data_IF_642026576849
#
_entry.id   IF_642026576849
#
_cell.length_a   1.000
_cell.length_b   1.000
_cell.length_c   1.000
_cell.angle_alpha   90.00
_cell.angle_beta   90.00
_cell.angle_gamma   90.00
#
_symmetry.space_group_name_H-M   'P 1'
#
loop_
_entity.id
_entity.type
_entity.pdbx_description
1 polymer ?
#
# COMPACT_ATOMS: atom_id res chain seq x y z
N UNK A 1 -3.86 6.51 -9.16
CA UNK A 1 -3.98 5.30 -8.43
C UNK A 1 -5.58 4.86 -7.89
N UNK A 2 -5.78 3.61 -8.31
CA UNK A 2 -7.25 2.09 -8.54
C UNK A 2 -6.99 2.14 -7.32
N UNK A 3 -8.19 2.48 -6.86
CA UNK A 3 -8.90 1.25 -5.52
C UNK A 3 -9.70 0.53 -5.71
N UNK A 4 -9.63 -0.53 -6.41
CA UNK A 4 -10.40 -1.67 -6.46
C UNK A 4 -9.87 -2.96 -5.92
N UNK A 5 -10.88 -3.20 -4.74
CA UNK A 5 -10.68 -4.71 -4.03
C UNK A 5 -10.90 -5.84 -4.90
N UNK A 6 -10.42 -6.65 -5.49
CA UNK A 6 -11.22 -7.61 -6.61
C UNK A 6 -10.12 -8.78 -6.55
N UNK A 7 -10.89 -10.38 -6.51
CA UNK A 7 -10.06 -11.15 -6.58
C UNK A 7 -10.16 -11.91 -7.61
N UNK A 8 -9.80 -12.84 -8.21
CA UNK A 8 -9.46 -14.14 -9.02
C UNK A 8 -10.25 -15.27 -8.45
N UNK A 9 -11.54 -15.48 -8.88
CA UNK A 9 -12.28 -17.01 -8.40
C UNK A 9 -11.81 -18.04 -9.21
N UNK A 10 -11.61 -17.66 -10.43
CA UNK A 10 -11.24 -18.90 -11.66
C UNK A 10 -11.00 -17.94 -12.60
N UNK A 11 -10.49 -19.31 -14.08
CA UNK A 11 -10.03 -18.51 -15.38
C UNK A 11 -11.52 -17.74 -15.50
N UNK A 12 -10.73 -16.55 -15.76
CA UNK A 12 -12.10 -15.63 -16.59
C UNK A 12 -12.86 -15.03 -15.68
N UNK A 13 -12.70 -15.45 -14.25
CA UNK A 13 -14.07 -15.34 -13.57
C UNK A 13 -13.15 -14.49 -12.43
N UNK A 14 -13.76 -13.24 -11.96
CA UNK A 14 -13.01 -11.94 -11.16
C UNK A 14 -14.50 -11.49 -10.21
N UNK A 15 -14.11 -11.53 -9.00
CA UNK A 15 -14.95 -10.81 -8.16
C UNK A 15 -14.40 -9.40 -7.09
N UNK A 16 -15.42 -8.82 -7.54
CA UNK A 16 -15.11 -7.33 -6.73
C UNK A 16 -15.55 -7.58 -5.28
N UNK A 17 -14.62 -7.10 -4.47
CA UNK A 17 -14.44 -7.22 -3.48
C UNK A 17 -14.45 -5.93 -2.14
N UNK A 18 -16.41 -5.84 -2.46
CA UNK A 18 -16.46 -4.70 -1.24
C UNK A 18 -16.52 -3.63 -1.98
N UNK A 19 -17.25 -2.79 -1.74
CA UNK A 19 -16.74 -1.08 -2.18
C UNK A 19 -17.74 -0.72 -3.85
N UNK A 20 -17.53 0.66 -3.96
CA UNK A 20 -17.31 0.64 -5.07
C UNK A 20 -15.72 1.09 -5.52
N UNK A 21 -15.01 0.72 -6.76
CA UNK A 21 -14.01 1.19 -6.92
C UNK A 21 -13.57 2.61 -6.79
N UNK A 22 -12.40 2.95 -6.76
CA UNK A 22 -12.39 5.01 -6.72
C UNK A 22 -10.93 5.00 -7.47
N UNK A 23 -10.75 5.80 -8.49
CA UNK A 23 -9.66 6.16 -9.37
C UNK A 23 -9.38 7.49 -8.82
N UNK A 24 -8.14 7.44 -8.01
CA UNK A 24 -7.26 9.24 -7.75
C UNK A 24 -6.51 9.10 -8.94
N UNK A 25 -6.90 10.55 -9.43
CA UNK A 25 -5.09 10.83 -10.51
C UNK A 25 -4.68 12.17 -10.67
N UNK A 26 -3.72 12.42 -11.18
CA UNK A 26 -3.24 13.84 -10.95
C UNK A 26 -2.08 13.87 -11.89
N UNK A 27 -1.44 15.38 -12.06
CA UNK A 27 -0.12 15.21 -12.87
C UNK A 27 1.07 14.92 -11.51
N UNK A 28 1.85 14.17 -11.67
CA UNK A 28 3.13 14.46 -10.93
C UNK A 28 4.07 14.84 -10.36
N UNK A 29 4.11 15.97 -11.09
CA UNK A 29 4.72 17.51 -11.94
C UNK A 29 4.31 18.82 -10.51
N UNK A 30 2.70 18.28 -10.46
CA UNK A 30 1.91 19.55 -9.57
C UNK A 30 1.61 20.88 -10.61
N UNK A 31 1.43 20.21 -12.07
CA UNK A 31 1.55 20.83 -12.96
C UNK A 31 -0.13 21.41 -13.36
N UNK A 32 0.04 22.50 -13.86
CA UNK A 32 -1.44 22.95 -13.79
C UNK A 32 -2.69 22.03 -14.17
N UNK A 33 -3.37 21.23 -13.28
CA UNK A 33 -4.52 20.50 -12.45
C UNK A 33 -5.53 20.40 -13.55
N UNK A 34 -6.02 21.54 -13.75
CA UNK A 34 -7.68 21.82 -14.32
C UNK A 34 -7.58 21.80 -15.78
N UNK A 35 -6.24 21.56 -16.61
CA UNK A 35 -5.80 20.78 -17.80
C UNK A 35 -6.47 19.04 -17.78
N UNK A 36 -6.94 18.29 -17.15
CA UNK A 36 -7.18 17.49 -16.71
C UNK A 36 -8.68 17.21 -16.37
N UNK A 37 -8.97 18.14 -15.94
CA UNK A 37 -10.62 18.41 -15.74
C UNK A 37 -11.74 17.48 -16.82
N UNK A 38 -11.12 18.15 -18.03
CA UNK A 38 -12.07 16.85 -19.41
C UNK A 38 -11.75 15.30 -18.84
N UNK A 39 -11.07 14.69 -18.38
CA UNK A 39 -10.66 13.60 -18.37
C UNK A 39 -11.27 12.96 -17.06
N UNK A 40 -11.58 14.05 -15.94
CA UNK A 40 -12.37 13.42 -14.53
C UNK A 40 -13.99 13.67 -15.12
N UNK A 41 -14.10 14.20 -16.20
CA UNK A 41 -15.75 14.23 -17.00
C UNK A 41 -15.92 13.23 -17.22
N UNK A 42 -15.31 12.74 -18.42
CA UNK A 42 -15.29 11.47 -19.04
C UNK A 42 -15.46 10.14 -18.73
N UNK A 43 -14.61 9.73 -17.46
CA UNK A 43 -14.46 8.92 -16.55
C UNK A 43 -15.35 8.83 -15.34
N UNK A 44 -16.30 10.24 -14.97
CA UNK A 44 -17.37 10.10 -14.46
C UNK A 44 -18.49 9.75 -15.40
N UNK A 45 -18.85 10.41 -16.39
CA UNK A 45 -19.54 10.00 -17.79
C UNK A 45 -19.79 8.89 -17.89
N UNK A 46 -18.54 7.81 -18.15
CA UNK A 46 -18.27 6.01 -17.52
C UNK A 46 -19.05 5.64 -16.76
N UNK A 47 -19.32 6.40 -15.56
CA UNK A 47 -19.86 5.49 -14.38
C UNK A 47 -18.58 5.20 -13.63
N UNK A 48 -17.54 5.85 -13.58
CA UNK A 48 -16.29 5.56 -12.93
C UNK A 48 -16.14 6.32 -12.15
N UNK A 49 -16.17 6.00 -10.57
CA UNK A 49 -15.96 6.82 -9.38
C UNK A 49 -14.34 7.58 -8.92
N UNK A 50 -14.69 8.56 -10.47
CA UNK A 50 -12.79 9.13 -11.12
C UNK A 50 -12.70 11.04 -9.90
N UNK A 51 -11.73 11.38 -9.08
CA UNK A 51 -11.31 11.77 -8.57
C UNK A 51 -9.78 12.71 -9.08
N UNK A 52 -10.29 13.85 -9.54
CA UNK A 52 -8.40 14.96 -9.92
C UNK A 52 -8.01 15.36 -9.03
N UNK A 53 -7.03 14.70 -8.69
CA UNK A 53 -5.90 15.40 -7.40
C UNK A 53 -5.26 16.41 -7.54
N UNK A 54 -4.97 17.39 -7.55
CA UNK A 54 -3.81 18.45 -7.13
C UNK A 54 -2.60 17.94 -6.88
N UNK A 55 -2.36 16.28 -5.86
CA UNK A 55 -1.51 15.76 -5.39
C UNK A 55 -2.02 14.29 -5.52
N UNK A 56 -1.51 14.01 -6.36
CA UNK A 56 -1.31 12.38 -6.68
C UNK A 56 -0.57 11.66 -6.33
N UNK A 57 0.23 12.54 -5.36
CA UNK A 57 1.42 11.03 -4.59
C UNK A 57 0.70 10.98 -3.17
N UNK A 58 -0.02 12.06 -2.74
CA UNK A 58 -0.80 11.65 -1.31
C UNK A 58 -1.83 10.34 -1.55
N UNK A 59 -2.33 10.51 -2.37
CA UNK A 59 -3.12 9.08 -2.18
C UNK A 59 -2.92 8.10 -2.39
N UNK A 60 -1.85 8.12 -3.53
CA UNK A 60 -0.71 6.98 -3.41
C UNK A 60 0.09 6.28 -2.47
N UNK A 61 0.70 7.18 -1.76
CA UNK A 61 1.62 6.99 -0.38
C UNK A 61 0.72 6.33 0.60
N UNK A 62 -0.61 7.14 1.13
CA UNK A 62 -1.44 6.50 1.84
C UNK A 62 -2.33 5.67 1.63
N UNK A 63 -1.83 4.95 0.25
CA UNK A 63 -2.44 3.23 -0.02
C UNK A 63 -1.33 2.60 0.64
N UNK A 64 -0.16 2.98 0.07
CA UNK A 64 1.46 2.14 0.31
C UNK A 64 2.01 2.05 1.62
N UNK A 65 1.74 3.15 2.45
CA UNK A 65 1.85 2.95 4.12
C UNK A 65 1.32 2.13 4.72
N UNK A 66 -0.16 1.89 4.25
CA UNK A 66 -1.00 0.80 4.84
C UNK A 66 -0.90 -0.32 4.55
N UNK A 67 -0.51 -0.94 2.88
CA UNK A 67 -0.65 -2.47 2.43
C UNK A 67 1.14 -2.87 2.89
N UNK A 68 1.96 -2.14 1.99
CA UNK A 68 3.28 -2.60 2.26
C UNK A 68 3.93 -2.89 2.98
N UNK A 69 3.77 -2.29 4.69
CA UNK A 69 4.03 -3.15 6.16
C UNK A 69 3.47 -4.44 6.08
N UNK A 70 1.92 -4.50 6.13
CA UNK A 70 0.96 -5.63 6.11
C UNK A 70 1.45 -6.38 4.90
N UNK A 71 1.55 -6.41 3.93
CA UNK A 71 2.19 -7.43 2.72
C UNK A 71 3.60 -8.29 3.18
N UNK A 72 4.43 -7.00 3.67
CA UNK A 72 5.91 -8.04 4.19
C UNK A 72 5.58 -8.65 5.37
N UNK A 73 4.71 -8.49 6.28
CA UNK A 73 5.16 -8.86 8.02
C UNK A 73 3.84 -10.19 7.80
N UNK A 74 2.38 -10.15 6.91
CA UNK A 74 2.11 -11.14 7.13
C UNK A 74 2.58 -12.62 5.73
N UNK A 75 3.81 -11.79 4.65
CA UNK A 75 4.12 -12.55 4.50
C UNK A 75 5.39 -13.47 4.79
N UNK A 76 5.64 -12.44 5.84
CA UNK A 76 7.21 -13.42 6.73
C UNK A 76 6.50 -13.97 7.57
N UNK A 77 5.24 -13.57 8.23
CA UNK A 77 4.79 -14.21 9.46
C UNK A 77 3.94 -15.79 8.86
N UNK A 78 3.15 -15.58 8.14
CA UNK A 78 2.54 -16.74 7.66
C UNK A 78 0.80 -16.20 8.29
N UNK A 79 1.30 -15.01 9.13
CA UNK A 79 -0.22 -15.01 9.72
C UNK A 79 -1.05 -14.09 9.29
N UNK A 80 -2.41 -13.93 9.46
CA UNK A 80 -3.51 -13.02 8.99
C UNK A 80 -3.35 -11.73 9.49
N UNK A 81 -4.60 -10.82 9.02
CA UNK A 81 -4.04 -9.45 9.78
C UNK A 81 -4.85 -9.40 11.40
N UNK A 82 -5.73 -9.86 11.58
CA UNK A 82 -5.80 -10.14 13.00
C UNK A 82 -4.62 -10.87 13.86
N UNK A 83 -4.01 -11.80 13.47
CA UNK A 83 -2.75 -12.31 14.64
C UNK A 83 -1.69 -11.54 14.50
N UNK A 84 -1.12 -10.56 13.00
CA UNK A 84 -0.20 -10.31 12.85
C UNK A 84 -0.34 -8.81 14.01
N UNK A 85 -1.67 -8.26 13.88
CA UNK A 85 -2.11 -7.18 14.81
C UNK A 85 -2.11 -7.28 16.01
N UNK A 86 -2.72 -8.73 16.42
CA UNK A 86 -2.34 -9.31 17.92
C UNK A 86 -1.58 -9.74 18.21
N UNK A 87 -0.10 -9.98 17.98
CA UNK A 87 1.15 -10.01 18.23
C UNK A 87 1.46 -8.91 18.68
N UNK A 88 2.07 -8.88 19.57
CA UNK A 88 2.87 -7.70 19.88
C UNK A 88 3.74 -7.04 19.19
N UNK A 89 5.00 -7.63 19.50
CA UNK A 89 6.32 -7.88 18.52
C UNK A 89 6.00 -7.60 16.87
N UNK A 90 4.81 -8.53 15.73
CA UNK A 90 4.49 -8.01 14.79
C UNK A 90 3.43 -6.81 14.34
N UNK A 91 2.81 -6.35 15.40
CA UNK A 91 2.52 -4.94 15.38
C UNK A 91 3.13 -4.10 15.65
N UNK A 92 4.17 -3.94 16.42
CA UNK A 92 5.61 -3.30 16.58
C UNK A 92 6.39 -3.00 15.39
N UNK A 93 6.07 -4.03 15.05
CA UNK A 93 7.23 -4.51 13.47
C UNK A 93 6.53 -3.69 11.82
N UNK A 94 5.41 -3.52 12.19
CA UNK A 94 4.74 -3.07 10.99
C UNK A 94 4.43 -1.58 11.56
N UNK A 95 4.15 -1.16 12.73
CA UNK A 95 4.24 0.23 12.79
C UNK A 95 5.52 0.81 12.80
N UNK A 96 7.19 0.18 12.73
CA UNK A 96 8.29 0.55 12.56
C UNK A 96 8.19 0.67 11.26
N UNK A 97 8.21 -0.53 10.64
CA UNK A 97 7.53 -0.38 8.77
C UNK A 97 6.69 1.23 8.34
N UNK A 98 5.84 1.48 8.97
CA UNK A 98 4.97 2.68 8.50
C UNK A 98 5.69 3.63 8.87
N UNK A 99 6.71 3.87 10.13
CA UNK A 99 7.35 5.02 10.32
C UNK A 99 8.62 4.77 9.29
N UNK A 100 8.94 4.11 8.58
CA UNK A 100 10.41 4.01 8.00
C UNK A 100 9.68 5.12 6.28
N UNK A 101 8.05 4.45 5.75
CA UNK A 101 7.25 5.02 4.84
C UNK A 101 7.30 6.33 5.12
N UNK A 102 6.49 6.63 6.53
CA UNK A 102 6.61 8.18 6.29
C UNK A 102 7.92 9.12 6.26
N UNK A 103 8.75 8.65 6.81
CA UNK A 103 9.81 9.48 6.81
C UNK A 103 10.77 9.66 5.40
N UNK A 104 10.22 8.45 4.06
CA UNK A 104 10.66 8.52 3.03
C UNK A 104 9.69 9.58 1.90
N UNK A 105 8.61 9.46 2.45
CA UNK A 105 7.34 10.15 1.69
C UNK A 105 7.31 11.28 2.17
N UNK A 106 7.48 11.81 3.22
CA UNK A 106 7.86 13.10 3.58
C UNK A 106 9.12 13.81 2.91
N UNK A 107 10.03 12.84 2.84
CA UNK A 107 11.61 13.32 2.40
C UNK A 107 11.04 14.02 0.57
N UNK A 108 10.22 13.05 0.34
CA UNK A 108 9.56 13.23 -1.25
C UNK A 108 8.52 14.09 -1.24
N UNK A 109 8.10 14.93 -0.20
CA UNK A 109 7.67 16.09 -0.35
C UNK A 109 5.74 15.83 -0.14
N UNK A 110 5.55 14.48 0.54
CA UNK A 110 4.20 14.08 0.41
C UNK A 110 3.92 14.86 1.88
N UNK A 111 2.84 15.58 1.97
CA UNK A 111 2.20 15.90 3.01
C UNK A 111 1.28 14.91 3.67
N UNK A 112 1.52 13.71 3.96
CA UNK A 112 0.64 13.36 4.83
C UNK A 112 -0.22 13.85 6.16
N UNK A 113 -0.70 13.81 6.76
CA UNK A 113 -1.56 13.91 7.93
C UNK A 113 -0.13 13.62 9.20
N UNK A 114 -0.65 14.21 10.38
CA UNK A 114 0.41 13.98 11.43
C UNK A 114 -0.05 12.76 12.24
N UNK A 115 -1.78 12.28 12.41
CA UNK A 115 -1.66 10.53 12.36
C UNK A 115 -1.67 9.33 11.97
N UNK A 116 -0.64 9.54 10.71
CA UNK A 116 -1.12 8.75 9.50
C UNK A 116 -0.72 7.42 9.78
N UNK A 117 0.12 7.32 10.59
CA UNK A 117 0.74 5.93 10.99
C UNK A 117 -0.40 5.58 11.77
N UNK A 118 -1.09 6.22 12.86
CA UNK A 118 -2.17 5.29 13.79
C UNK A 118 -3.19 5.51 13.08
N UNK A 119 -3.82 6.36 11.85
CA UNK A 119 -4.79 6.15 10.91
C UNK A 119 -4.75 4.82 9.85
N UNK A 120 -3.34 4.50 9.88
CA UNK A 120 -3.16 3.38 8.77
C UNK A 120 -3.40 2.04 9.83
N UNK A 121 -2.64 2.22 10.95
CA UNK A 121 -3.10 0.81 11.62
C UNK A 121 -4.42 0.57 11.61
N UNK A 122 -5.18 1.50 12.21
CA UNK A 122 -6.77 1.65 12.27
C UNK A 122 -8.06 1.00 11.01
N UNK A 123 -7.17 1.63 9.79
CA UNK A 123 -7.65 0.75 8.92
C UNK A 123 -6.93 -0.73 8.67
N UNK A 124 -5.81 -1.08 8.99
CA UNK A 124 -5.49 -2.59 9.07
C UNK A 124 -6.06 -3.14 9.84
N UNK A 125 -6.97 -2.96 10.86
CA UNK A 125 -7.22 -3.16 12.35
C UNK A 125 -9.32 -3.39 12.02
N UNK A 126 -9.50 -2.50 10.76
CA UNK A 126 -10.78 -2.65 10.20
C UNK A 126 -11.15 -3.51 9.35
N UNK A 127 -10.26 -4.57 8.83
CA UNK A 127 -10.28 -5.79 7.79
C UNK A 127 -10.90 -7.01 8.77
N UNK A 128 -11.45 -7.54 8.16
CA UNK A 128 -11.40 -9.01 8.78
C UNK A 128 -10.47 -9.68 9.51
N UNK A 129 -10.03 -10.24 10.81
CA UNK A 129 -9.13 -10.78 11.05
C UNK A 129 -8.29 -11.94 9.57
N UNK A 130 -9.31 -12.13 9.85
CA UNK A 130 -8.79 -13.62 8.44
C UNK A 130 -8.07 -13.39 7.35
N UNK A 131 -8.53 -11.91 6.95
CA UNK A 131 -7.43 -11.50 5.47
C UNK A 131 -6.27 -11.90 5.43
N UNK A 132 -5.68 -11.90 4.49
CA UNK A 132 -4.62 -12.14 4.19
C UNK A 132 -4.05 -11.19 2.76
N UNK A 133 -3.06 -10.45 2.48
CA UNK A 133 -2.51 -9.75 1.41
C UNK A 133 -2.96 -10.73 0.15
N UNK A 134 -2.72 -9.98 -0.97
CA UNK A 134 -2.38 -10.58 -2.56
C UNK A 134 -0.75 -11.43 -2.44
N UNK A 135 -0.04 -10.43 -2.11
CA UNK A 135 1.24 -11.08 -1.97
C UNK A 135 1.75 -12.27 -1.12
N UNK A 136 0.85 -12.08 0.18
CA UNK A 136 1.15 -13.32 0.85
C UNK A 136 0.32 -14.70 0.36
N UNK A 137 -0.65 -14.32 -0.27
CA UNK A 137 -1.30 -15.70 -0.97
C UNK A 137 -0.75 -16.15 -2.13
N UNK A 138 0.33 -15.34 -3.30
CA UNK A 138 0.95 -15.40 -4.00
C UNK A 138 2.61 -16.39 -3.25
N UNK A 139 3.36 -15.61 -1.90
CA UNK A 139 4.36 -16.25 -1.52
C UNK A 139 3.91 -17.31 -0.97
N UNK A 140 2.62 -17.59 -0.05
CA UNK A 140 2.46 -19.23 0.12
C UNK A 140 2.47 -19.98 -0.67
N UNK A 141 2.33 -19.90 -2.19
CA UNK A 141 2.13 -20.87 -3.51
C UNK A 141 3.02 -20.81 -4.33
N UNK A 142 4.04 -20.09 -4.15
CA UNK A 142 5.47 -19.98 -4.67
C UNK A 142 5.17 -19.49 -6.30
N UNK A 143 3.98 -18.71 -6.01
CA UNK A 143 3.99 -17.56 -7.06
C UNK A 143 5.11 -16.27 -7.11
N UNK A 144 5.41 -15.65 -8.19
CA UNK A 144 6.21 -14.36 -8.31
C UNK A 144 5.24 -13.52 -7.34
N UNK A 145 6.02 -13.10 -6.96
CA UNK A 145 5.15 -11.24 -5.82
C UNK A 145 5.93 -10.08 -6.31
N UNK A 146 4.74 -9.44 -5.27
CA UNK A 146 5.44 -7.69 -5.58
C UNK A 146 6.51 -7.56 -4.28
N UNK A 147 7.16 -8.40 -3.86
CA UNK A 147 8.25 -8.18 -2.95
C UNK A 147 9.15 -6.98 -3.28
N UNK A 148 9.73 -6.54 -4.90
CA UNK A 148 10.44 -5.46 -5.27
C UNK A 148 9.82 -4.29 -5.17
N UNK A 149 8.00 -4.35 -5.04
CA UNK A 149 7.56 -3.10 -4.98
C UNK A 149 7.23 -2.55 -3.69
N UNK A 150 6.75 -3.51 -2.87
CA UNK A 150 6.69 -3.53 -1.46
C UNK A 150 7.72 -3.24 -0.79
N UNK A 151 8.24 -3.93 -0.74
CA UNK A 151 9.79 -3.85 0.38
C UNK A 151 11.14 -3.67 -0.49
N UNK A 152 11.26 -4.10 -1.70
CA UNK A 152 12.82 -3.55 -2.23
C UNK A 152 13.07 -2.08 -2.68
N UNK A 153 11.52 -1.14 -2.64
CA UNK A 153 11.71 -0.46 -2.86
C UNK A 153 12.17 0.67 -1.97
N UNK A 154 11.35 0.65 -0.65
CA UNK A 154 11.83 1.14 0.51
C UNK A 154 12.92 1.33 0.80
N UNK A 155 13.63 -0.26 0.76
CA UNK A 155 15.22 -0.21 0.79
C UNK A 155 15.92 0.97 -0.39
N UNK A 156 15.86 0.61 -1.89
CA UNK A 156 16.43 1.71 -2.55
C UNK A 156 15.68 2.87 -2.01
N UNK A 157 14.87 3.58 -1.87
CA UNK A 157 14.60 4.86 -1.90
C UNK A 157 15.33 5.25 -0.29
N UNK A 158 15.31 4.87 0.86
CA UNK A 158 15.95 4.83 1.85
C UNK A 158 16.94 5.12 1.65
N UNK A 159 18.38 3.99 0.60
CA UNK A 159 19.28 4.44 0.66
C UNK A 159 19.65 5.79 -0.46
N UNK A 160 19.06 5.99 -1.41
CA UNK A 160 18.97 7.46 -2.08
C UNK A 160 18.27 8.82 -1.39
N UNK A 161 17.99 8.69 -0.45
CA UNK A 161 17.56 9.84 0.15
C UNK A 161 17.99 9.89 1.55
N UNK A 162 19.26 8.83 1.92
CA UNK A 162 20.16 9.02 2.90
C UNK A 162 18.69 8.55 4.70
N UNK A 163 17.78 7.79 4.20
CA UNK A 163 16.80 7.66 5.54
C UNK A 163 17.15 6.49 5.28
N UNK A 164 17.04 6.11 6.91
CA UNK A 164 17.50 4.63 7.47
C UNK A 164 16.15 3.95 7.24
N UNK A 165 16.23 3.02 7.27
CA UNK A 165 14.96 1.93 6.97
C UNK A 165 15.53 0.53 7.23
N UNK A 166 16.13 0.16 8.62
CA UNK A 166 16.19 -1.14 8.93
C UNK A 166 15.08 -2.14 8.93
N UNK A 167 14.07 -1.97 9.13
CA UNK A 167 13.09 -2.98 9.19
C UNK A 167 12.74 -3.57 8.03
N UNK A 168 12.61 -2.32 6.74
CA UNK A 168 12.45 -2.67 5.53
C UNK A 168 13.54 -4.01 5.31
N UNK A 169 14.64 -3.26 5.56
CA UNK A 169 16.22 -4.46 5.06
C UNK A 169 16.08 -5.84 5.31
N UNK A 170 15.65 -5.62 7.31
CA UNK A 170 15.61 -6.81 7.98
C UNK A 170 14.00 -7.89 6.79
N UNK A 171 12.83 -7.27 7.03
CA UNK A 171 11.91 -8.70 6.23
C UNK A 171 12.47 -8.49 4.59
N UNK A 172 13.45 -7.56 3.77
CA UNK A 172 13.33 -7.99 2.40
C UNK A 172 14.41 -9.31 2.88
N UNK A 173 15.64 -9.25 3.66
CA UNK A 173 16.45 -10.27 3.94
C UNK A 173 15.81 -11.63 3.73
N UNK A 174 15.04 -11.36 4.99
CA UNK A 174 14.79 -12.70 5.68
C UNK A 174 13.20 -13.10 4.43
N UNK A 175 12.81 -12.24 3.62
CA UNK A 175 11.79 -12.87 2.65
C UNK A 175 12.43 -13.36 1.46
N UNK A 176 13.88 -13.19 1.03
CA UNK A 176 14.63 -13.18 0.18
C UNK A 176 15.22 -14.62 0.76
N UNK A 177 15.61 -14.98 1.10
CA UNK A 177 16.19 -16.37 1.91
C UNK A 177 14.99 -17.47 1.99
N UNK A 178 13.98 -17.59 1.60
CA UNK A 178 12.87 -18.23 1.83
C UNK A 178 12.45 -18.88 0.50
#
# INVERSE_FOLDING_TARGET
GVFISSAIQGPGVVKQMGGTGQLFFGPVDRADVEKYRPIEALLQDAGIKAELSADALLPLWTKYIFIGPMAGVTSLTGKPFGEVLGSPDDRVLVEGMMKEIEAVARKKGVNFPADIVQASLGKAAAFAPATKTSMQLDYERGNPTELDIFIAYMVKAGKELGIPVPLHRKVYAELMMR
#
